data_IF_031967943878
#
_entry.id   IF_031967943878
#
_cell.length_a   1.000
_cell.length_b   1.000
_cell.length_c   1.000
_cell.angle_alpha   90.00
_cell.angle_beta   90.00
_cell.angle_gamma   90.00
#
_symmetry.space_group_name_H-M   'P 1'
#
loop_
_entity.id
_entity.type
_entity.pdbx_description
1 polymer ?
#
# COMPACT_ATOMS: atom_id res chain seq x y z
N UNK A 1 -16.14 5.52 13.47
CA UNK A 1 -16.18 6.65 12.40
C UNK A 1 -14.29 6.50 11.93
N UNK A 2 -14.38 5.40 11.03
CA UNK A 2 -13.12 4.89 10.35
C UNK A 2 -12.78 5.72 9.31
N UNK A 3 -11.67 6.52 9.98
CA UNK A 3 -10.93 7.75 8.96
C UNK A 3 -9.75 6.63 8.62
N UNK A 4 -9.77 5.93 7.53
CA UNK A 4 -8.54 5.28 6.97
C UNK A 4 -7.55 6.57 6.32
N UNK A 5 -6.88 7.07 6.87
CA UNK A 5 -5.84 7.35 6.35
C UNK A 5 -4.68 7.03 5.66
N UNK A 6 -4.02 7.36 4.52
CA UNK A 6 -2.58 6.72 4.38
C UNK A 6 -1.59 7.72 4.21
N UNK A 7 0.02 6.96 4.00
CA UNK A 7 0.68 8.34 4.16
C UNK A 7 1.97 8.47 3.16
N UNK A 8 1.94 9.15 2.39
CA UNK A 8 2.71 9.09 1.34
C UNK A 8 4.01 10.01 1.19
N UNK A 9 5.17 9.53 0.88
CA UNK A 9 6.09 10.49 0.46
C UNK A 9 6.44 11.32 -0.84
N UNK A 10 5.18 12.64 -0.29
CA UNK A 10 5.39 14.01 -1.10
C UNK A 10 6.49 14.72 -1.24
N UNK A 11 6.42 15.56 -2.34
CA UNK A 11 7.30 16.44 -2.77
C UNK A 11 8.39 16.49 -2.33
N UNK A 12 9.75 17.04 -2.04
CA UNK A 12 10.86 17.20 -1.14
C UNK A 12 11.26 15.68 -0.10
N UNK A 13 10.54 14.74 0.04
CA UNK A 13 10.55 14.02 1.01
C UNK A 13 10.02 14.57 2.42
N UNK A 14 8.77 14.87 1.80
CA UNK A 14 7.74 15.42 3.25
C UNK A 14 6.74 13.99 3.13
N UNK A 15 6.06 14.61 4.57
CA UNK A 15 5.14 13.33 4.67
C UNK A 15 3.71 14.04 3.97
N UNK A 16 2.99 13.75 3.58
CA UNK A 16 1.29 13.74 2.84
C UNK A 16 0.18 12.69 3.81
N UNK A 17 -0.26 13.21 4.05
CA UNK A 17 -1.58 12.50 4.78
C UNK A 17 -2.52 12.50 3.69
N UNK A 18 -2.70 11.34 3.29
CA UNK A 18 -4.16 11.68 2.52
C UNK A 18 -5.43 11.13 3.31
N UNK A 19 -6.29 11.29 3.92
CA UNK A 19 -7.84 10.51 3.50
C UNK A 19 -7.83 9.37 2.19
N UNK A 20 -7.99 8.64 2.69
CA UNK A 20 -9.23 7.46 2.05
C UNK A 20 -10.58 6.39 2.67
N UNK A 21 -10.99 6.32 1.39
CA UNK A 21 -12.42 5.27 2.14
C UNK A 21 -11.94 3.70 1.28
N UNK A 22 -11.67 3.15 2.36
CA UNK A 22 -11.61 1.42 1.56
C UNK A 22 -12.92 0.91 1.01
N UNK A 23 -12.78 0.24 -0.24
CA UNK A 23 -13.78 -0.64 -0.26
C UNK A 23 -14.11 -1.69 -0.03
N UNK A 24 -13.08 -2.08 1.08
CA UNK A 24 -12.89 -3.35 1.96
C UNK A 24 -11.56 -3.62 2.68
N UNK A 25 -11.53 -3.88 3.92
CA UNK A 25 -10.63 -4.32 4.66
C UNK A 25 -10.84 -5.91 5.78
N UNK A 26 -9.86 -6.07 6.26
CA UNK A 26 -9.51 -7.61 6.93
C UNK A 26 -8.76 -6.78 8.18
N UNK A 27 -8.03 -7.53 8.90
CA UNK A 27 -6.90 -7.15 9.83
C UNK A 27 -5.58 -7.09 9.27
N UNK A 28 -5.29 -7.69 8.18
CA UNK A 28 -3.72 -7.84 7.40
C UNK A 28 -3.90 -7.06 6.04
N UNK A 29 -5.10 -7.03 5.57
CA UNK A 29 -5.11 -6.65 4.30
C UNK A 29 -6.29 -5.11 4.16
N UNK A 30 -5.90 -4.51 3.56
CA UNK A 30 -6.54 -2.97 2.89
C UNK A 30 -6.76 -3.16 1.71
N UNK A 31 -8.18 -2.91 0.91
CA UNK A 31 -8.19 -2.67 -0.72
C UNK A 31 -8.96 -1.42 -0.54
N UNK A 32 -8.03 -0.80 -1.65
CA UNK A 32 -8.56 0.72 -1.80
C UNK A 32 -9.14 0.69 -3.69
N UNK A 33 -9.94 1.91 -4.21
CA UNK A 33 -10.12 1.35 -5.22
C UNK A 33 -9.42 3.00 -5.67
N UNK A 34 -9.03 4.33 -4.70
CA UNK A 34 -8.87 5.53 -5.68
C UNK A 34 -7.86 5.69 -4.02
N UNK A 35 -6.95 6.91 -4.34
CA UNK A 35 -6.48 7.26 -3.33
C UNK A 35 -4.12 7.07 -3.49
N UNK A 36 -4.26 6.25 -4.52
CA UNK A 36 -2.57 5.72 -4.90
C UNK A 36 -2.50 6.40 -6.45
N UNK A 37 -1.96 6.89 -6.62
CA UNK A 37 -1.26 7.02 -8.10
C UNK A 37 -0.18 6.24 -8.24
N UNK A 38 0.13 6.15 -9.73
CA UNK A 38 1.33 5.43 -10.23
C UNK A 38 2.39 5.72 -9.61
N UNK A 39 3.76 5.63 -9.30
CA UNK A 39 4.95 6.26 -8.74
C UNK A 39 4.82 7.18 -7.72
N UNK A 40 3.75 6.86 -6.71
CA UNK A 40 3.76 7.86 -5.78
C UNK A 40 4.27 6.72 -4.74
N UNK A 41 4.94 7.02 -3.12
CA UNK A 41 5.99 6.01 -2.49
C UNK A 41 4.77 6.15 -1.37
N UNK A 42 4.16 4.95 -0.78
CA UNK A 42 3.24 4.51 0.51
C UNK A 42 4.18 4.13 1.70
N UNK A 43 4.38 4.79 2.40
CA UNK A 43 5.02 4.34 4.06
C UNK A 43 4.18 3.52 3.96
N UNK A 44 4.44 2.44 4.72
CA UNK A 44 3.72 1.03 5.50
C UNK A 44 4.52 0.79 6.89
N UNK A 45 5.65 1.65 6.95
CA UNK A 45 6.22 1.35 8.51
C UNK A 45 5.49 2.21 9.45
N UNK A 46 5.48 1.77 10.69
CA UNK A 46 4.87 2.51 11.70
C UNK A 46 5.25 4.34 11.93
N UNK A 47 5.03 5.14 12.04
CA UNK A 47 5.06 6.36 12.18
C UNK A 47 5.25 6.95 13.26
N UNK A 48 6.04 7.41 14.38
CA UNK A 48 5.38 8.39 15.97
C UNK A 48 4.92 9.38 15.28
N UNK A 49 3.89 9.70 15.98
CA UNK A 49 2.79 10.70 15.72
C UNK A 49 3.61 11.39 14.30
N UNK A 50 2.79 11.17 13.26
CA UNK A 50 2.84 11.27 11.89
C UNK A 50 2.00 12.58 11.98
N UNK A 51 2.92 13.87 11.36
CA UNK A 51 1.98 15.27 11.02
C UNK A 51 2.70 15.75 9.67
N UNK A 52 1.64 16.41 9.17
CA UNK A 52 1.85 16.60 7.23
C UNK A 52 2.60 17.68 7.37
N UNK A 53 3.56 17.43 6.30
CA UNK A 53 4.98 18.41 5.61
C UNK A 53 5.50 18.08 6.44
N UNK A 54 5.94 17.12 7.48
CA UNK A 54 6.99 16.24 8.21
C UNK A 54 8.25 16.10 7.43
N UNK A 55 9.52 15.93 7.73
CA UNK A 55 10.48 15.51 6.37
C UNK A 55 10.59 13.94 7.10
N UNK A 56 10.36 12.59 6.07
CA UNK A 56 10.56 11.55 6.03
C UNK A 56 11.67 10.86 5.39
N UNK A 57 12.52 9.92 5.72
CA UNK A 57 13.34 9.69 5.58
C UNK A 57 13.09 8.46 4.87
N UNK A 58 13.29 7.61 3.40
CA UNK A 58 13.13 6.55 3.20
C UNK A 58 14.24 6.02 2.86
N UNK A 59 14.18 4.56 3.58
CA UNK A 59 15.12 3.62 3.83
C UNK A 59 15.11 3.32 2.23
N UNK A 60 16.21 2.72 1.72
CA UNK A 60 16.10 2.00 0.17
C UNK A 60 15.92 0.45 0.41
N UNK A 61 14.91 -0.14 0.10
CA UNK A 61 14.24 -1.51 0.10
C UNK A 61 15.80 -1.90 -0.52
N UNK A 62 16.34 -2.85 0.10
CA UNK A 62 17.27 -4.01 -0.14
C UNK A 62 16.12 -5.01 -0.79
N UNK A 63 16.52 -4.69 -2.15
CA UNK A 63 15.64 -5.61 -2.93
C UNK A 63 15.73 -6.59 -2.85
N UNK A 64 14.92 -7.71 -1.85
CA UNK A 64 15.08 -9.37 -2.01
C UNK A 64 13.83 -10.18 -1.77
N UNK A 65 12.98 -8.69 -2.74
CA UNK A 65 11.51 -9.27 -3.37
C UNK A 65 11.43 -10.40 -4.60
N UNK A 66 11.68 -11.97 -4.23
CA UNK A 66 11.64 -12.38 -5.26
C UNK A 66 9.76 -12.34 -5.75
N UNK A 67 10.43 -11.41 -6.54
CA UNK A 67 9.22 -11.12 -7.99
C UNK A 67 9.05 -12.49 -8.12
N UNK A 68 8.24 -12.96 -8.51
CA UNK A 68 7.27 -14.74 -9.18
C UNK A 68 6.75 -15.55 -8.22
N UNK A 69 6.03 -15.16 -7.65
CA UNK A 69 4.71 -16.77 -7.51
C UNK A 69 3.10 -16.15 -8.48
N UNK A 70 2.90 -16.37 -9.13
CA UNK A 70 1.36 -16.28 -9.55
C UNK A 70 0.55 -16.79 -8.73
N UNK A 71 -0.12 -16.20 -7.97
CA UNK A 71 -1.59 -16.90 -6.83
C UNK A 71 -1.57 -17.73 -8.03
N UNK A 72 -1.92 -18.93 -8.16
CA UNK A 72 -2.46 -20.29 -8.90
C UNK A 72 -3.53 -20.07 -8.39
N UNK A 73 -4.48 -19.30 -9.33
CA UNK A 73 -6.31 -19.26 -9.15
C UNK A 73 -6.20 -20.88 -9.73
N UNK A 74 -6.94 -21.61 -8.79
CA UNK A 74 -7.38 -23.22 -9.33
C UNK A 74 -9.03 -22.94 -9.59
N UNK A 75 -8.85 -22.42 -11.09
CA UNK A 75 -10.30 -22.29 -12.30
C UNK A 75 -10.09 -23.78 -12.31
N UNK A 76 -11.14 -24.14 -12.28
CA UNK A 76 -11.74 -25.74 -12.71
C UNK A 76 -12.51 -25.49 -14.26
N UNK A 77 -11.72 -26.44 -15.09
CA UNK A 77 -12.48 -27.51 -15.81
C UNK A 77 -12.05 -27.97 -17.29
N UNK A 78 -12.71 -29.49 -17.38
CA UNK A 78 -12.74 -30.25 -18.77
C UNK A 78 -11.54 -31.49 -18.44
N UNK A 79 -11.36 -32.86 -19.24
CA UNK A 79 -12.05 -33.48 -19.29
C UNK A 79 -11.41 -34.68 -20.00
N UNK A 80 -12.50 -35.95 -20.09
CA UNK A 80 -12.04 -36.33 -20.48
C UNK A 80 -10.69 -37.21 -20.83
N UNK A 81 -9.77 -38.59 -20.13
CA UNK A 81 -9.86 -40.06 -21.09
C UNK A 81 -10.19 -40.89 -20.37
#
# INVERSE_FOLDING_TARGET
KDNSSIWIVGENQTLEIRKVRPVWRDADVVLLKDGLKPGERLIVSDLPAPVEGMMVRVEPLKSEIKSDQPVKEKAAKDGTS
#
